data_IF_810701995780
#
_entry.id   IF_810701995780
#
_cell.length_a   1.000
_cell.length_b   1.000
_cell.length_c   1.000
_cell.angle_alpha   90.00
_cell.angle_beta   90.00
_cell.angle_gamma   90.00
#
_symmetry.space_group_name_H-M   'P 1'
#
loop_
_entity.id
_entity.type
_entity.pdbx_description
1 polymer ?
#
# COMPACT_ATOMS: atom_id res chain seq x y z
N UNK A 1 47.06 7.30 -38.18
CA UNK A 1 46.11 7.13 -37.54
C UNK A 1 45.28 7.60 -36.64
N UNK A 2 43.69 8.17 -37.01
CA UNK A 2 43.70 9.34 -36.61
C UNK A 2 42.90 8.93 -35.44
N UNK A 3 43.47 9.86 -34.13
CA UNK A 3 42.63 9.71 -32.67
C UNK A 3 41.03 10.18 -32.81
N UNK A 4 39.76 9.03 -32.50
CA UNK A 4 38.64 9.31 -32.45
C UNK A 4 38.18 10.00 -31.34
N UNK A 5 37.48 11.46 -31.17
CA UNK A 5 37.24 12.22 -30.12
C UNK A 5 36.28 11.41 -29.98
N UNK A 6 35.45 10.62 -29.08
CA UNK A 6 34.18 10.45 -28.59
C UNK A 6 34.05 11.83 -27.65
N UNK A 7 33.22 12.58 -28.65
CA UNK A 7 32.18 13.57 -28.07
C UNK A 7 30.97 12.95 -27.35
N UNK A 8 31.20 12.21 -26.20
CA UNK A 8 29.45 12.13 -25.39
C UNK A 8 28.99 13.32 -25.24
N UNK A 9 27.78 13.73 -26.10
CA UNK A 9 27.00 14.96 -26.14
C UNK A 9 26.01 14.28 -25.02
N UNK A 10 26.25 14.79 -23.86
CA UNK A 10 25.07 14.96 -22.53
C UNK A 10 24.48 15.95 -22.96
N UNK A 11 23.01 16.04 -23.58
CA UNK A 11 22.51 16.76 -23.87
C UNK A 11 21.68 17.02 -22.27
N UNK A 12 21.69 18.59 -22.23
CA UNK A 12 21.33 19.35 -21.18
C UNK A 12 19.97 18.86 -21.24
N UNK A 13 19.51 17.55 -19.89
CA UNK A 13 18.26 17.38 -19.21
C UNK A 13 18.50 18.47 -18.22
N UNK A 14 17.76 19.68 -17.96
CA UNK A 14 17.40 20.70 -17.10
C UNK A 14 16.48 19.70 -16.30
N UNK A 15 17.51 19.35 -15.20
CA UNK A 15 16.85 18.82 -14.38
C UNK A 15 16.66 19.82 -13.31
N UNK A 16 15.78 20.59 -13.17
CA UNK A 16 15.08 21.88 -12.86
C UNK A 16 13.94 21.55 -11.91
N UNK A 17 14.52 21.45 -10.85
CA UNK A 17 13.25 21.17 -9.54
C UNK A 17 12.77 20.01 -9.39
N UNK A 18 13.67 18.51 -9.75
CA UNK A 18 12.78 17.22 -8.64
C UNK A 18 13.24 17.64 -7.22
N UNK A 19 12.06 17.76 -6.35
CA UNK A 19 12.40 17.61 -5.09
C UNK A 19 12.66 16.28 -4.36
N UNK A 20 13.95 15.79 -3.65
CA UNK A 20 14.93 15.06 -3.82
C UNK A 20 13.98 14.40 -2.43
N UNK A 21 13.10 14.90 -2.30
CA UNK A 21 12.30 13.81 -1.08
C UNK A 21 11.50 12.87 -1.52
N UNK A 22 11.29 11.30 -0.86
CA UNK A 22 10.39 10.62 -1.49
C UNK A 22 10.14 10.07 -0.15
N UNK A 23 8.92 9.58 -0.41
CA UNK A 23 8.01 9.57 1.28
C UNK A 23 7.41 8.43 0.36
N UNK A 24 7.41 6.59 0.28
CA UNK A 24 6.97 5.69 -0.52
C UNK A 24 6.98 4.55 0.27
N UNK A 25 6.42 3.82 0.92
CA UNK A 25 5.91 2.48 1.67
C UNK A 25 4.90 1.53 0.33
N UNK A 26 5.89 0.30 0.42
CA UNK A 26 5.28 -0.39 -0.20
C UNK A 26 5.12 -1.98 0.80
N UNK A 27 4.17 -2.62 0.81
CA UNK A 27 3.94 -3.71 1.82
C UNK A 27 3.02 -4.39 1.10
N UNK A 28 3.11 -6.24 1.16
CA UNK A 28 2.54 -7.37 1.16
C UNK A 28 2.29 -8.08 2.71
N UNK A 29 1.02 -8.18 2.82
CA UNK A 29 0.70 -8.59 4.47
C UNK A 29 -0.97 -8.87 4.15
N UNK A 30 -0.82 -9.54 4.97
CA UNK A 30 -2.87 -10.33 5.19
C UNK A 30 -3.27 -9.42 5.93
N UNK A 31 -4.56 -8.87 5.52
CA UNK A 31 -5.24 -8.39 6.46
C UNK A 31 -5.83 -9.05 7.99
N UNK A 32 -5.62 -8.54 9.14
CA UNK A 32 -5.60 -8.99 10.76
C UNK A 32 -7.21 -9.12 10.70
N UNK A 33 -7.98 -8.37 10.14
CA UNK A 33 -9.39 -8.26 10.38
C UNK A 33 -10.07 -8.01 9.14
N UNK A 34 -11.56 -7.98 9.18
CA UNK A 34 -11.90 -7.22 7.76
C UNK A 34 -11.98 -5.62 7.98
N UNK A 35 -11.88 -4.81 6.77
CA UNK A 35 -11.98 -3.74 6.44
C UNK A 35 -12.97 -2.87 7.37
N UNK A 36 -13.01 -1.89 8.02
CA UNK A 36 -13.73 -0.77 8.26
C UNK A 36 -14.06 0.40 7.43
N UNK A 37 -15.42 0.68 7.16
CA UNK A 37 -15.77 1.29 5.52
C UNK A 37 -16.42 2.36 6.15
N UNK A 38 -16.37 3.41 6.36
CA UNK A 38 -16.70 4.95 6.97
C UNK A 38 -17.18 5.68 6.16
N UNK A 39 -18.50 6.42 6.14
CA UNK A 39 -18.54 8.03 4.85
C UNK A 39 -18.51 9.14 6.07
N UNK A 40 -17.54 10.18 5.71
CA UNK A 40 -17.68 11.03 5.91
C UNK A 40 -18.86 12.59 6.31
N UNK A 41 -18.73 12.98 7.36
CA UNK A 41 -19.61 14.12 7.35
C UNK A 41 -19.90 14.85 5.90
N UNK A 42 -18.75 15.10 5.33
CA UNK A 42 -18.57 16.12 4.00
C UNK A 42 -18.83 14.71 2.58
N UNK A 43 -19.56 13.37 3.06
CA UNK A 43 -19.74 12.71 2.03
C UNK A 43 -18.76 11.49 1.36
N UNK A 44 -17.40 11.91 1.63
CA UNK A 44 -16.08 11.07 1.49
C UNK A 44 -16.11 9.64 1.84
N UNK A 45 -15.91 8.62 1.68
CA UNK A 45 -15.58 7.10 1.36
C UNK A 45 -14.38 6.96 2.05
N UNK A 46 -13.80 6.64 2.91
CA UNK A 46 -12.70 6.12 3.96
C UNK A 46 -12.70 4.88 4.18
N UNK A 47 -11.88 3.91 4.49
CA UNK A 47 -11.61 2.41 4.82
C UNK A 47 -10.20 2.73 5.84
N UNK A 48 -10.40 1.87 6.72
CA UNK A 48 -9.17 1.63 7.09
C UNK A 48 -9.02 0.19 8.16
N UNK A 49 -7.68 -0.22 7.93
CA UNK A 49 -7.78 -1.65 8.35
C UNK A 49 -6.19 -1.50 8.54
N UNK A 50 -5.57 -2.94 8.74
CA UNK A 50 -4.75 -3.32 9.32
C UNK A 50 -3.59 -4.12 8.46
N UNK A 51 -2.59 -4.39 8.10
CA UNK A 51 -1.96 -5.35 7.41
C UNK A 51 -0.69 -6.28 8.20
N UNK A 52 -0.66 -7.28 8.08
CA UNK A 52 0.66 -7.93 9.09
C UNK A 52 1.53 -8.29 7.94
N UNK A 53 2.54 -8.16 8.45
CA UNK A 53 3.53 -8.79 7.37
C UNK A 53 4.92 -9.32 8.68
N UNK A 54 5.83 -10.51 8.21
CA UNK A 54 6.33 -11.36 8.96
C UNK A 54 7.64 -11.26 8.45
N UNK A 55 8.61 -11.48 9.93
CA UNK A 55 10.04 -11.37 9.75
C UNK A 55 10.43 -12.85 10.03
N UNK A 56 11.54 -13.90 9.23
CA UNK A 56 12.04 -14.35 10.47
C UNK A 56 13.64 -14.13 10.74
N UNK A 57 13.51 -14.11 11.98
CA UNK A 57 15.16 -14.09 13.19
C UNK A 57 15.64 -14.70 13.10
N UNK A 58 16.74 -14.86 13.09
CA UNK A 58 17.85 -15.93 13.29
C UNK A 58 18.33 -15.43 15.06
N UNK A 59 17.80 -15.75 16.11
CA UNK A 59 18.77 -15.70 17.59
C UNK A 59 19.94 -16.21 17.95
N UNK A 60 20.52 -15.61 18.86
CA UNK A 60 21.95 -15.74 19.20
C UNK A 60 22.00 -16.91 20.23
N UNK A 61 21.24 -17.85 20.15
CA UNK A 61 21.04 -18.99 20.75
C UNK A 61 20.94 -20.08 19.86
N UNK A 62 20.71 -19.60 18.51
CA UNK A 62 20.38 -20.31 17.15
C UNK A 62 19.22 -21.06 16.83
N UNK A 63 17.99 -20.39 17.61
CA UNK A 63 16.28 -20.44 17.12
C UNK A 63 15.99 -19.59 16.59
N UNK A 64 15.34 -19.56 15.87
CA UNK A 64 14.33 -19.15 15.03
C UNK A 64 13.32 -18.23 15.63
N UNK A 65 12.73 -16.87 15.35
CA UNK A 65 11.81 -16.34 15.98
C UNK A 65 10.73 -15.82 14.59
N UNK A 66 9.89 -15.79 14.82
CA UNK A 66 9.06 -15.19 13.95
C UNK A 66 8.07 -13.60 14.24
N UNK A 67 8.72 -12.45 14.13
CA UNK A 67 8.14 -11.52 14.57
C UNK A 67 7.11 -10.79 13.22
N UNK A 68 5.99 -10.49 13.99
CA UNK A 68 4.72 -9.78 13.11
C UNK A 68 5.20 -8.43 13.39
N UNK A 69 4.75 -7.57 12.29
CA UNK A 69 4.28 -5.99 12.13
C UNK A 69 3.06 -6.00 11.84
N UNK A 70 2.47 -5.03 12.47
CA UNK A 70 1.24 -4.36 12.20
C UNK A 70 1.10 -2.66 11.59
N UNK A 71 0.52 -2.66 10.22
CA UNK A 71 0.50 -1.40 10.14
C UNK A 71 -0.62 -1.22 9.53
N UNK A 72 -1.09 0.17 10.17
CA UNK A 72 -2.36 0.73 9.94
C UNK A 72 -2.39 1.29 8.58
N UNK A 73 -3.36 0.90 7.91
CA UNK A 73 -3.61 1.84 6.46
C UNK A 73 -5.17 2.38 6.09
N UNK A 74 -4.73 3.66 5.49
CA UNK A 74 -6.01 4.58 5.34
C UNK A 74 -6.27 4.27 3.92
N UNK A 75 -7.61 4.38 3.47
CA UNK A 75 -7.73 4.74 1.85
C UNK A 75 -9.21 5.71 1.57
N UNK A 76 -9.16 5.93 0.65
CA UNK A 76 -9.76 7.22 0.74
C UNK A 76 -10.20 6.90 -1.10
N UNK A 77 -11.69 7.48 -1.42
CA UNK A 77 -11.97 7.38 -2.66
C UNK A 77 -12.20 5.91 -3.18
N UNK A 78 -12.42 5.74 -4.35
CA UNK A 78 -13.06 4.65 -4.98
C UNK A 78 -12.26 3.50 -4.84
N UNK A 79 -10.57 3.83 -3.97
CA UNK A 79 -9.99 2.26 -3.93
C UNK A 79 -10.90 1.72 -2.79
N UNK A 80 -11.81 2.48 -1.65
CA UNK A 80 -12.87 1.98 -0.93
C UNK A 80 -13.25 0.89 -1.28
N UNK A 81 -14.24 0.50 -3.08
CA UNK A 81 -15.08 -0.22 -3.65
C UNK A 81 -13.97 -1.42 -3.81
N UNK A 82 -12.90 -1.41 -3.73
CA UNK A 82 -11.83 -2.64 -4.13
C UNK A 82 -11.69 -3.47 -2.77
N UNK A 83 -11.63 -2.23 -1.36
CA UNK A 83 -11.73 -2.95 0.07
C UNK A 83 -12.68 -2.97 0.33
N UNK A 84 -14.27 -2.71 0.03
CA UNK A 84 -15.45 -3.69 0.34
C UNK A 84 -15.78 -4.90 -0.49
N UNK A 85 -15.11 -5.01 -1.32
CA UNK A 85 -15.30 -6.30 -2.07
C UNK A 85 -13.69 -7.27 -1.18
N UNK A 86 -13.05 -6.70 -1.36
CA UNK A 86 -11.84 -7.89 -0.78
C UNK A 86 -11.14 -7.79 0.43
N UNK A 87 -11.73 -6.52 1.54
CA UNK A 87 -11.17 -6.38 2.21
C UNK A 87 -11.36 -7.27 3.70
N UNK A 88 -11.29 -8.44 3.45
CA UNK A 88 -11.52 -9.44 4.43
C UNK A 88 -10.88 -9.85 4.93
N UNK A 89 -10.52 -10.05 6.77
CA UNK A 89 -9.38 -10.80 7.23
C UNK A 89 -9.07 -11.57 6.67
N UNK A 90 -7.80 -11.93 6.82
CA UNK A 90 -6.70 -12.61 5.89
C UNK A 90 -6.82 -12.67 4.55
N UNK A 91 -7.20 -11.89 3.76
CA UNK A 91 -6.98 -11.37 2.22
C UNK A 91 -5.41 -10.72 2.09
N UNK A 92 -4.98 -11.56 1.58
CA UNK A 92 -3.60 -11.12 0.71
C UNK A 92 -3.88 -9.88 -0.01
N UNK A 93 -3.43 -8.47 0.20
CA UNK A 93 -2.97 -7.52 -0.53
C UNK A 93 -1.62 -7.05 -0.22
N UNK A 94 -1.10 -6.47 -1.85
CA UNK A 94 -0.11 -5.74 -1.96
C UNK A 94 -0.52 -4.12 -1.70
N UNK A 95 0.11 -3.40 -0.80
CA UNK A 95 -0.05 -1.86 -1.31
C UNK A 95 1.13 -1.32 -1.65
N UNK A 96 0.67 0.00 -1.97
CA UNK A 96 1.51 1.03 -2.46
C UNK A 96 1.06 2.56 -1.69
N UNK A 97 1.61 3.22 -1.15
CA UNK A 97 1.36 4.66 -0.68
C UNK A 97 2.26 5.50 -0.10
N UNK A 98 2.09 6.48 1.33
CA UNK A 98 2.96 6.96 1.57
C UNK A 98 2.76 7.05 3.05
N UNK A 99 4.16 7.08 4.15
CA UNK A 99 3.58 7.24 5.28
C UNK A 99 2.99 8.47 5.79
N UNK A 100 2.00 9.04 6.66
CA UNK A 100 1.48 9.82 7.28
C UNK A 100 1.89 9.80 8.94
N UNK A 101 1.59 11.16 9.21
CA UNK A 101 1.71 11.37 10.92
C UNK A 101 0.15 12.45 11.35
N UNK A 102 -0.82 11.75 11.94
CA UNK A 102 -1.61 12.86 12.26
C UNK A 102 -1.62 12.98 13.78
N UNK A 103 -1.81 14.15 14.62
CA UNK A 103 -1.94 14.34 16.17
C UNK A 103 -3.53 14.36 16.77
N UNK A 104 -3.43 13.52 17.44
CA UNK A 104 -4.95 13.57 18.15
C UNK A 104 -4.62 14.03 19.88
N UNK A 105 -5.85 14.41 20.11
CA UNK A 105 -5.54 14.71 21.91
C UNK A 105 -6.70 12.99 22.31
N UNK A 106 -6.55 12.64 23.31
CA UNK A 106 -6.77 11.71 23.83
C UNK A 106 -7.65 11.95 24.65
N UNK A 107 -8.98 11.35 25.46
CA UNK A 107 -9.46 11.66 26.40
C UNK A 107 -9.16 12.39 27.89
N UNK A 108 -7.88 11.88 27.80
CA UNK A 108 -7.50 12.04 28.84
C UNK A 108 -6.42 13.62 28.34
N UNK A 109 -6.36 14.08 27.59
CA UNK A 109 -6.40 15.41 27.13
C UNK A 109 -4.64 14.83 26.74
N UNK A 110 -4.17 13.84 26.45
CA UNK A 110 -2.94 13.93 25.86
C UNK A 110 -2.51 13.54 24.32
N UNK A 111 -1.67 14.39 23.92
CA UNK A 111 -1.63 14.12 22.29
C UNK A 111 -0.63 12.99 21.99
N UNK A 112 -1.10 12.32 20.89
CA UNK A 112 -0.77 11.22 20.71
C UNK A 112 -0.55 11.28 18.90
N UNK A 113 0.91 11.02 19.12
CA UNK A 113 0.88 10.60 17.16
C UNK A 113 0.49 9.43 17.05
N UNK A 114 -0.36 9.36 15.45
CA UNK A 114 -0.36 8.31 15.10
C UNK A 114 0.39 8.33 13.48
N UNK A 115 1.15 7.04 13.15
CA UNK A 115 1.95 6.97 11.96
C UNK A 115 0.73 5.74 11.25
N UNK A 116 0.36 6.36 9.75
CA UNK A 116 -0.37 5.51 9.28
C UNK A 116 0.04 5.53 7.85
N UNK A 117 -0.47 4.31 6.93
CA UNK A 117 0.16 4.32 5.39
C UNK A 117 -1.04 5.24 5.06
N UNK A 118 -1.15 6.04 4.31
CA UNK A 118 -2.43 6.63 2.74
C UNK A 118 -1.65 6.06 1.72
N UNK A 119 -2.95 4.90 1.46
CA UNK A 119 -2.76 4.11 0.58
C UNK A 119 -2.71 4.57 -0.89
N UNK A 120 -2.39 4.42 -2.07
CA UNK A 120 -3.06 4.75 -3.05
C UNK A 120 -2.43 4.08 -4.01
N UNK A 121 -2.65 2.74 -3.86
CA UNK A 121 -2.68 1.46 -4.54
C UNK A 121 -2.61 0.37 -3.61
N UNK A 122 -4.16 -0.67 -4.69
CA UNK A 122 -4.20 -1.81 -3.86
C UNK A 122 -3.83 -2.80 -4.98
N UNK A 123 -3.35 -3.98 -4.90
CA UNK A 123 -3.34 -5.09 -5.86
C UNK A 123 -3.92 -6.00 -5.01
N UNK A 124 -4.52 -7.05 -4.87
CA UNK A 124 -5.29 -8.27 -3.96
C UNK A 124 -4.78 -9.44 -5.00
N UNK A 125 -4.17 -9.95 -4.24
CA UNK A 125 -3.15 -11.45 -3.93
C UNK A 125 -4.13 -12.83 -4.56
N UNK A 126 -5.09 -13.04 -3.47
CA UNK A 126 -5.57 -13.78 -3.18
C UNK A 126 -6.78 -14.22 -3.74
N UNK A 127 -6.00 -14.71 -5.10
CA UNK A 127 -7.05 -15.03 -6.30
C UNK A 127 -8.19 -17.11 -6.03
N UNK A 128 -7.63 -17.19 -5.07
CA UNK A 128 -8.33 -18.58 -4.98
C UNK A 128 -9.55 -18.84 -4.45
N UNK A 129 -9.57 -18.03 -3.05
CA UNK A 129 -10.76 -17.79 -1.97
C UNK A 129 -11.80 -16.77 -3.01
N UNK A 130 -11.68 -16.04 -3.24
CA UNK A 130 -12.22 -14.91 -4.16
C UNK A 130 -13.10 -15.39 -5.28
N UNK A 131 -14.20 -15.99 -4.81
CA UNK A 131 -15.44 -16.28 -5.68
C UNK A 131 -15.33 -15.57 -6.88
N UNK A 132 -14.52 -15.05 -7.75
CA UNK A 132 -14.44 -14.05 -8.79
C UNK A 132 -15.30 -15.24 -10.25
N UNK A 133 -16.43 -15.06 -10.25
CA UNK A 133 -16.55 -15.57 -11.67
C UNK A 133 -15.91 -15.74 -12.83
N UNK A 134 -15.17 -16.44 -13.26
CA UNK A 134 -14.54 -16.14 -14.34
C UNK A 134 -15.18 -15.63 -15.78
N UNK A 135 -15.89 -14.66 -15.77
CA UNK A 135 -16.98 -14.59 -16.71
C UNK A 135 -16.77 -12.72 -16.63
N UNK A 136 -15.78 -12.35 -17.19
CA UNK A 136 -15.45 -11.17 -18.38
C UNK A 136 -14.83 -11.41 -19.34
N UNK A 137 -15.82 -11.52 -20.71
CA UNK A 137 -15.08 -11.20 -21.93
C UNK A 137 -14.60 -12.41 -22.70
N UNK A 138 -15.34 -13.40 -23.23
CA UNK A 138 -14.84 -14.04 -24.43
C UNK A 138 -16.42 -13.79 -25.33
N UNK A 139 -16.75 -12.18 -25.60
CA UNK A 139 -17.74 -12.12 -26.64
C UNK A 139 -17.39 -10.91 -27.20
N UNK A 140 -16.34 -10.67 -28.18
CA UNK A 140 -15.90 -10.23 -29.47
C UNK A 140 -15.29 -11.20 -30.76
N UNK A 141 -15.87 -11.49 -31.00
CA UNK A 141 -15.94 -11.75 -32.76
C UNK A 141 -17.25 -12.64 -32.67
N UNK A 142 -17.88 -11.68 -33.79
CA UNK A 142 -19.34 -12.22 -34.16
C UNK A 142 -19.46 -10.98 -35.35
N UNK A 143 -18.33 -10.42 -36.34
CA UNK A 143 -18.64 -9.57 -37.61
C UNK A 143 -18.28 -10.80 -38.73
#
# INVERSE_FOLDING_TARGET
MPKAKLLIFFDNLNFTEMNALMNQVQLIGRLGADAEIKTTSQGARVSNFRIATNERLKMNNGQWRELTQWHSCVVWGDLTKIVERFGHKGNLFMISGALQYHEYTDVHGIKRNVAEIKVSQILVLDSSRSGIPSDVEEQEEAI
#
